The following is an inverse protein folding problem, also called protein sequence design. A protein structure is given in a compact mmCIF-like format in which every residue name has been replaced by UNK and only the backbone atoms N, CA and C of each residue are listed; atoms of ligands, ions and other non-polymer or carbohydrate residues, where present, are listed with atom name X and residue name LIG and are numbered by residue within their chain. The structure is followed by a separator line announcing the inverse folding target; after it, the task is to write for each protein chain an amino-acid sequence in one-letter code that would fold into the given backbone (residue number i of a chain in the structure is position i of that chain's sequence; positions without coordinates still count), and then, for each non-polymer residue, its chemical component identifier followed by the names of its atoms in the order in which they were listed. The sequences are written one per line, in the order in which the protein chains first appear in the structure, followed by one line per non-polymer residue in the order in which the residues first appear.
data_IF_459910042039
#
_entry.id   IF_459910042039
#
_cell.length_a   1.000
_cell.length_b   1.000
_cell.length_c   1.000
_cell.angle_alpha   90.00
_cell.angle_beta   90.00
_cell.angle_gamma   90.00
#
_symmetry.space_group_name_H-M   'P 1'
#
loop_
_entity.id
_entity.type
_entity.pdbx_description
1 polymer ?
#
# COMPACT_ATOMS: atom_id res chain seq x y z
N UNK A 1 -19.75 -5.56 -4.44
CA UNK A 1 -18.77 -4.95 -5.46
C UNK A 1 -18.23 -6.63 -5.53
N UNK A 2 -18.08 -7.31 -4.91
CA UNK A 2 -17.67 -8.82 -5.02
C UNK A 2 -18.81 -10.22 -5.37
N UNK A 3 -19.94 -9.47 -5.70
CA UNK A 3 -21.07 -10.36 -6.41
C UNK A 3 -20.75 -9.76 -7.98
N UNK A 4 -20.73 -8.76 -8.08
CA UNK A 4 -20.43 -8.00 -9.56
C UNK A 4 -19.33 -8.68 -10.07
N UNK A 5 -18.19 -8.78 -9.07
CA UNK A 5 -16.58 -9.44 -9.49
C UNK A 5 -17.20 -10.68 -9.63
N UNK A 6 -17.80 -11.59 -9.30
CA UNK A 6 -18.07 -12.85 -9.44
C UNK A 6 -18.54 -13.36 -10.72
N UNK A 7 -20.17 -12.47 -10.65
CA UNK A 7 -20.51 -12.26 -12.51
C UNK A 7 -19.26 -12.03 -13.55
N UNK A 8 -18.78 -10.85 -13.28
CA UNK A 8 -17.27 -10.52 -14.60
C UNK A 8 -16.55 -11.65 -14.66
N UNK A 9 -16.07 -12.15 -13.57
CA UNK A 9 -15.31 -13.51 -13.70
C UNK A 9 -16.11 -14.79 -14.11
N UNK A 10 -17.11 -14.99 -14.18
CA UNK A 10 -17.92 -16.22 -14.55
C UNK A 10 -18.35 -15.49 -16.26
N UNK A 11 -18.94 -14.53 -16.75
CA UNK A 11 -18.98 -14.24 -17.75
C UNK A 11 -18.04 -14.20 -18.64
N UNK A 12 -16.93 -14.11 -18.44
CA UNK A 12 -15.58 -13.65 -19.22
C UNK A 12 -14.53 -15.48 -18.94
N UNK A 13 -15.19 -16.24 -18.64
CA UNK A 13 -14.27 -18.32 -18.05
C UNK A 13 -13.13 -17.79 -16.97
N UNK A 14 -12.84 -16.67 -16.37
CA UNK A 14 -11.88 -16.51 -15.59
C UNK A 14 -11.24 -16.02 -16.01
N UNK A 15 -11.27 -15.62 -17.47
CA UNK A 15 -10.05 -14.63 -18.03
C UNK A 15 -9.58 -13.25 -18.06
N UNK A 16 -10.93 -12.51 -16.84
CA UNK A 16 -10.66 -11.53 -16.55
C UNK A 16 -10.12 -11.46 -15.10
N UNK A 17 -9.25 -10.73 -14.55
CA UNK A 17 -9.27 -10.45 -13.03
C UNK A 17 -9.28 -9.58 -12.30
N UNK A 18 -10.35 -9.83 -10.86
CA UNK A 18 -11.55 -8.62 -10.49
C UNK A 18 -10.27 -8.46 -9.23
N UNK A 19 -10.01 -7.31 -8.44
CA UNK A 19 -9.29 -7.02 -7.15
C UNK A 19 -9.72 -5.68 -6.79
N UNK A 20 -9.01 -5.59 -5.71
CA UNK A 20 -9.52 -4.21 -4.69
C UNK A 20 -8.65 -2.94 -5.57
N UNK A 21 -8.99 -1.96 -5.62
CA UNK A 21 -8.26 -0.93 -6.08
C UNK A 21 -7.22 -0.38 -4.80
N UNK A 22 -6.01 -0.75 -5.05
CA UNK A 22 -4.91 -0.90 -3.78
C UNK A 22 -5.05 0.65 -3.47
N UNK A 23 -4.93 1.52 -4.08
CA UNK A 23 -5.00 3.02 -3.59
C UNK A 23 -6.47 3.12 -2.62
N UNK A 24 -7.07 2.63 -3.01
CA UNK A 24 -8.70 2.67 -1.87
C UNK A 24 -8.45 1.76 -0.76
N UNK A 25 -7.52 1.08 -1.02
CA UNK A 25 -7.39 -0.11 0.14
C UNK A 25 -6.30 0.55 1.33
N UNK A 26 -5.60 1.16 1.05
CA UNK A 26 -4.38 2.11 1.45
C UNK A 26 -5.22 3.31 2.13
N UNK A 27 -6.49 3.75 1.70
CA UNK A 27 -7.28 4.94 2.13
C UNK A 27 -7.94 4.24 3.43
N UNK A 28 -8.20 3.07 3.24
CA UNK A 28 -9.70 2.27 4.20
C UNK A 28 -8.45 2.08 5.25
N UNK A 29 -7.31 1.33 5.17
CA UNK A 29 -6.36 1.20 6.23
C UNK A 29 -6.44 2.60 7.18
N UNK A 30 -6.32 4.02 6.83
CA UNK A 30 -6.32 5.05 7.15
C UNK A 30 -7.20 5.19 8.42
N UNK A 31 -8.38 5.14 7.12
CA UNK A 31 -9.58 5.20 8.23
C UNK A 31 -10.11 3.83 9.12
N UNK A 32 -9.58 3.08 9.60
CA UNK A 32 -9.59 1.99 10.42
C UNK A 32 -8.41 2.47 11.29
N UNK A 33 -7.34 2.73 10.66
CA UNK A 33 -6.17 3.16 11.82
C UNK A 33 -6.69 4.57 13.05
N UNK A 34 -7.75 5.35 12.30
CA UNK A 34 -8.24 6.83 12.53
C UNK A 34 -9.50 6.00 13.96
N UNK A 35 -9.50 5.44 14.25
CA UNK A 35 -10.44 4.83 15.24
C UNK A 35 -9.75 4.06 16.45
N UNK A 36 -8.64 3.74 16.04
CA UNK A 36 -7.73 3.45 17.46
C UNK A 36 -8.29 4.49 18.54
N UNK A 37 -8.60 3.78 19.96
CA UNK A 37 -8.49 4.51 21.37
C UNK A 37 -8.07 5.41 21.18
N UNK A 38 -6.39 5.32 21.24
CA UNK A 38 -5.64 6.70 21.63
C UNK A 38 -5.40 7.77 20.31
N UNK A 39 -5.85 7.34 19.72
CA UNK A 39 -5.82 8.41 18.21
C UNK A 39 -7.41 9.20 18.74
N UNK A 40 -8.41 8.63 18.41
CA UNK A 40 -9.51 9.27 18.83
C UNK A 40 -9.77 9.98 20.02
N UNK A 41 -9.27 9.77 21.01
CA UNK A 41 -9.40 10.89 22.26
C UNK A 41 -8.65 11.69 22.14
N UNK A 42 -7.42 11.76 21.46
CA UNK A 42 -6.28 12.50 21.33
C UNK A 42 -7.06 13.64 20.28
N UNK A 43 -7.67 12.82 19.15
CA UNK A 43 -8.54 14.13 17.83
C UNK A 43 -9.65 14.63 18.78
N UNK A 44 -10.37 14.09 19.57
CA UNK A 44 -11.29 14.96 20.45
C UNK A 44 -10.65 15.90 21.30
N UNK A 45 -9.52 15.71 21.68
CA UNK A 45 -9.10 16.56 22.92
C UNK A 45 -7.96 18.22 21.77
N UNK A 46 -7.62 17.08 20.88
CA UNK A 46 -6.71 18.56 19.89
C UNK A 46 -8.22 19.35 19.55
N UNK A 47 -9.39 18.85 18.91
CA UNK A 47 -10.55 19.84 18.42
C UNK A 47 -11.12 20.37 19.45
N UNK A 48 -11.43 19.90 21.03
CA UNK A 48 -11.59 20.48 22.03
C UNK A 48 -10.60 21.79 22.10
N UNK A 49 -9.23 21.53 21.82
CA UNK A 49 -8.45 22.81 22.83
C UNK A 49 -8.66 23.95 21.55
N UNK A 50 -8.70 23.80 20.17
CA UNK A 50 -8.38 24.41 19.09
C UNK A 50 -10.00 25.02 18.91
N UNK A 51 -10.84 24.51 19.36
CA UNK A 51 -12.51 25.77 20.06
C UNK A 51 -12.09 26.28 20.89
N UNK A 52 -11.80 25.73 22.02
CA UNK A 52 -11.08 26.55 23.05
C UNK A 52 -11.10 28.12 22.92
N UNK A 53 -9.68 28.01 22.42
CA UNK A 53 -9.04 28.96 21.40
C UNK A 53 -9.52 29.91 20.89
N UNK A 54 -10.17 29.48 19.77
CA UNK A 54 -11.01 30.04 18.23
C UNK A 54 -12.30 30.63 19.12
N UNK A 55 -13.33 30.19 20.29
CA UNK A 55 -14.37 30.94 20.61
C UNK A 55 -13.46 31.88 22.06
N UNK A 56 -12.42 31.75 22.32
CA UNK A 56 -11.83 32.88 23.33
C UNK A 56 -10.85 34.41 22.48
N UNK A 57 -11.46 35.32 22.46
CA UNK A 57 -10.89 36.44 21.61
C UNK A 57 -9.95 36.74 22.13
N UNK A 58 -9.50 36.48 23.64
CA UNK A 58 -8.34 36.51 24.31
C UNK A 58 -7.11 35.81 23.81
N UNK A 59 -8.06 34.08 23.81
CA UNK A 59 -6.67 33.35 23.51
C UNK A 59 -6.44 33.35 22.09
N UNK A 60 -7.64 33.86 21.33
CA UNK A 60 -6.98 33.60 19.83
C UNK A 60 -6.19 34.76 19.10
N UNK A 61 -5.90 36.03 20.15
CA UNK A 61 -5.20 36.97 20.30
C UNK A 61 -4.28 36.95 20.47
N UNK A 62 -3.97 36.11 21.53
CA UNK A 62 -2.07 35.80 21.98
C UNK A 62 -1.77 34.64 21.37
N UNK A 63 -2.50 33.88 20.61
CA UNK A 63 -1.65 32.69 19.86
C UNK A 63 -1.26 33.29 18.78
N UNK A 64 -2.53 34.49 17.89
CA UNK A 64 -1.64 35.06 16.49
C UNK A 64 -0.56 36.07 16.94
N UNK A 65 -0.36 36.50 18.05
CA UNK A 65 0.82 36.96 18.19
C UNK A 65 2.30 36.26 18.43
N UNK A 66 1.69 35.05 18.80
CA UNK A 66 2.72 33.81 19.49
C UNK A 66 3.45 33.23 17.82
N UNK A 67 2.16 32.85 17.27
CA UNK A 67 2.43 32.83 15.66
C UNK A 67 3.10 33.75 14.79
N UNK A 68 3.31 35.24 14.82
CA UNK A 68 3.67 36.43 14.35
C UNK A 68 5.41 36.39 14.45
N UNK A 69 5.28 36.37 16.50
CA UNK A 69 6.59 36.14 16.80
C UNK A 69 7.94 34.97 16.00
N UNK A 70 7.30 33.63 16.43
CA UNK A 70 7.96 32.68 15.59
C UNK A 70 7.77 32.37 14.09
N UNK A 71 7.62 33.06 13.54
CA UNK A 71 7.32 33.10 12.03
C UNK A 71 6.66 32.37 11.47
N UNK A 72 5.20 31.73 12.50
CA UNK A 72 4.66 30.57 12.05
C UNK A 72 3.37 31.20 10.94
N UNK A 73 3.51 30.65 9.78
CA UNK A 73 2.28 30.96 8.95
C UNK A 73 1.00 30.10 8.78
N UNK A 74 1.27 29.08 9.39
CA UNK A 74 -0.31 28.27 9.65
C UNK A 74 -1.30 29.33 10.39
N UNK A 75 -2.25 28.61 9.88
CA UNK A 75 -3.43 29.00 11.30
C UNK A 75 -4.15 28.35 12.14
N UNK A 76 -4.56 28.05 13.10
CA UNK A 76 -5.08 27.19 13.76
C UNK A 76 -6.49 26.42 12.76
N UNK A 77 -6.26 25.34 12.71
CA UNK A 77 -7.22 24.76 11.64
C UNK A 77 -7.89 23.62 12.32
N UNK A 78 -9.18 23.26 12.37
CA UNK A 78 -9.92 22.46 13.02
C UNK A 78 -9.25 21.14 11.57
N UNK A 79 -9.20 19.84 12.34
CA UNK A 79 -9.31 18.59 11.37
C UNK A 79 -9.95 18.53 10.28
N UNK A 80 -10.05 18.77 8.97
CA UNK A 80 -11.20 18.61 7.84
C UNK A 80 -11.01 16.97 7.91
N UNK A 81 -12.38 16.50 7.68
CA UNK A 81 -12.32 15.07 7.11
C UNK A 81 -11.84 14.42 6.00
N UNK A 82 -11.60 15.77 4.95
CA UNK A 82 -10.67 15.31 3.98
C UNK A 82 -9.32 15.83 3.54
N UNK A 83 -8.72 16.56 4.27
CA UNK A 83 -7.43 16.79 4.81
C UNK A 83 -6.31 17.34 5.63
N UNK A 84 -5.87 16.27 6.14
CA UNK A 84 -5.27 16.11 7.56
C UNK A 84 -3.53 16.50 7.59
N UNK A 85 -3.18 17.28 6.37
CA UNK A 85 -1.66 17.52 6.35
C UNK A 85 -1.13 18.48 7.81
N UNK A 86 -1.65 18.81 9.17
CA UNK A 86 -1.37 19.95 10.38
C UNK A 86 -1.53 19.40 11.34
N UNK A 87 -0.37 19.17 12.15
CA UNK A 87 -0.57 19.36 13.59
C UNK A 87 0.75 18.78 14.05
N UNK A 88 1.31 19.23 15.39
CA UNK A 88 2.82 18.73 15.34
C UNK A 88 3.25 18.15 16.86
N UNK A 89 1.97 18.01 17.78
CA UNK A 89 1.92 16.79 18.67
C UNK A 89 1.60 15.39 18.38
N UNK A 90 1.89 15.18 17.00
CA UNK A 90 1.93 14.59 15.85
C UNK A 90 2.72 13.55 15.17
N UNK A 91 3.79 13.72 15.71
CA UNK A 91 5.07 13.12 15.68
C UNK A 91 4.54 11.39 15.13
N UNK A 92 3.87 10.81 16.43
CA UNK A 92 3.26 9.70 16.35
C UNK A 92 2.15 9.34 15.89
N UNK A 93 1.71 10.04 15.42
CA UNK A 93 0.27 9.87 14.27
C UNK A 93 0.89 10.57 13.18
N UNK A 94 1.69 11.36 12.60
CA UNK A 94 2.79 11.32 11.26
C UNK A 94 3.83 9.90 10.92
N UNK A 95 4.27 9.91 12.45
CA UNK A 95 4.68 8.59 11.89
C UNK A 95 4.33 7.38 11.66
N UNK A 96 3.05 7.16 11.77
CA UNK A 96 1.76 6.08 11.71
C UNK A 96 1.44 6.42 10.30
N UNK A 97 1.21 7.61 9.78
CA UNK A 97 0.26 7.70 8.52
C UNK A 97 0.80 8.26 7.43
N UNK A 98 2.59 8.89 7.69
CA UNK A 98 3.23 9.29 6.83
C UNK A 98 3.83 8.02 5.73
N UNK A 99 4.02 6.72 5.73
CA UNK A 99 4.40 5.75 5.48
C UNK A 99 2.71 5.10 4.60
N UNK A 100 1.69 5.34 4.92
CA UNK A 100 0.64 5.50 3.90
C UNK A 100 0.13 6.15 3.53
N UNK A 101 0.35 7.49 3.85
CA UNK A 101 0.42 8.33 3.06
C UNK A 101 1.65 8.07 1.59
N UNK A 102 2.54 8.36 2.27
CA UNK A 102 3.58 7.99 0.83
C UNK A 102 3.74 6.99 0.33
N UNK A 103 2.90 5.88 0.53
CA UNK A 103 2.90 4.71 -0.87
C UNK A 103 1.18 5.21 -1.35
N UNK A 104 0.40 6.00 -0.76
CA UNK A 104 -0.95 6.28 -1.81
C UNK A 104 -0.15 7.13 -2.59
N UNK A 105 0.72 8.49 -2.89
CA UNK A 105 1.27 9.10 -3.41
C UNK A 105 1.88 8.22 -4.42
N UNK A 106 3.01 6.88 -3.88
CA UNK A 106 3.70 6.27 -4.96
C UNK A 106 2.62 5.45 -5.79
N UNK A 107 1.79 5.09 -5.53
CA UNK A 107 0.41 4.18 -6.06
C UNK A 107 -0.19 4.92 -6.96
N UNK A 108 -0.42 6.24 -6.70
CA UNK A 108 -1.48 7.22 -7.59
C UNK A 108 -0.52 7.84 -8.75
N UNK A 109 0.48 7.65 -8.22
CA UNK A 109 1.41 8.21 -9.26
C UNK A 109 1.79 7.64 -10.88
N UNK A 110 2.37 8.25 -12.03
CA UNK A 110 2.45 7.57 -13.53
C UNK A 110 2.85 6.34 -13.78
N UNK A 111 3.45 5.80 -12.93
CA UNK A 111 4.07 4.85 -13.17
C UNK A 111 4.05 3.31 -12.31
N UNK A 112 2.96 2.77 -11.67
CA UNK A 112 2.35 2.23 -10.82
C UNK A 112 2.25 0.98 -11.47
N UNK A 113 3.36 -0.15 -11.16
CA UNK A 113 3.08 -2.35 -11.97
C UNK A 113 2.63 -2.54 -10.42
N UNK A 114 1.73 -3.37 -10.91
CA UNK A 114 0.79 -4.03 -10.03
C UNK A 114 2.11 -5.16 -9.26
N UNK A 115 2.99 -5.65 -9.93
CA UNK A 115 4.26 -6.14 -8.95
C UNK A 115 4.85 -5.69 -8.14
N UNK A 116 4.75 -4.19 -7.75
CA UNK A 116 5.15 -3.22 -7.21
C UNK A 116 4.47 -3.30 -5.62
N UNK A 117 2.98 -3.68 -5.56
CA UNK A 117 2.18 -3.17 -4.86
C UNK A 117 2.31 -4.05 -3.59
N UNK A 118 2.71 -5.37 -3.77
CA UNK A 118 3.14 -6.26 -2.54
C UNK A 118 4.56 -5.91 -1.54
N UNK A 119 5.38 -5.56 -2.51
CA UNK A 119 6.79 -4.70 -1.82
C UNK A 119 6.39 -3.33 -1.02
N UNK A 120 5.45 -2.51 -1.51
CA UNK A 120 4.97 -1.25 -0.99
C UNK A 120 3.83 -1.45 0.18
N UNK A 121 3.19 -2.78 -0.01
CA UNK A 121 2.40 -3.12 1.25
C UNK A 121 3.03 -3.45 2.28
N UNK A 122 4.43 -4.19 1.81
CA UNK A 122 5.07 -5.00 2.71
C UNK A 122 6.26 -4.30 3.87
N UNK A 123 6.89 -3.10 2.97
CA UNK A 123 7.24 -2.01 3.55
C UNK A 123 6.53 -0.92 4.46
N UNK A 124 5.41 -0.39 3.86
CA UNK A 124 4.46 0.58 4.93
C UNK A 124 3.75 -0.33 5.89
N UNK A 125 3.64 -1.53 6.40
CA UNK A 125 3.38 -2.03 7.17
C UNK A 125 4.31 -2.35 7.98
N UNK A 126 5.58 -2.43 7.79
CA UNK A 126 7.18 -2.72 8.82
C UNK A 126 7.02 -1.62 9.10
N UNK A 127 7.04 -0.50 8.42
CA UNK A 127 7.65 0.65 8.47
C UNK A 127 6.79 1.63 9.82
N UNK A 128 5.07 0.85 9.29
CA UNK A 128 4.00 1.80 10.50
C UNK A 128 4.29 0.79 11.69
N UNK A 129 4.68 -0.28 11.79
CA UNK A 129 4.64 -0.98 13.17
C UNK A 129 5.52 -0.74 13.78
N UNK A 130 6.76 -0.32 13.41
CA UNK A 130 8.36 -0.12 13.81
C UNK A 130 8.19 1.32 14.51
N UNK A 131 7.05 2.46 13.81
CA UNK A 131 6.82 3.81 14.41
C UNK A 131 5.32 3.65 15.53
N UNK A 132 4.89 2.41 15.59
CA UNK A 132 3.75 2.12 16.42
C UNK A 132 4.46 1.80 18.25
N UNK A 133 5.59 0.46 17.72
CA UNK A 133 6.39 0.15 18.81
C UNK A 133 7.60 1.40 19.54
N UNK A 134 7.42 2.45 18.53
CA UNK A 134 8.62 3.87 19.28
C UNK A 134 7.36 4.56 19.73
N UNK A 135 6.41 4.83 19.75
CA UNK A 135 5.09 5.66 19.86
C UNK A 135 4.87 5.16 21.59
N UNK A 136 4.91 6.37 22.41
CA UNK A 136 4.49 6.28 23.61
C UNK A 136 2.82 6.31 23.81
N UNK A 137 2.22 6.88 22.48
CA UNK A 137 0.98 6.63 22.20
C UNK A 137 0.31 5.33 21.97
N UNK A 138 1.04 5.04 21.03
CA UNK A 138 0.47 3.85 20.03
C UNK A 138 1.11 2.79 20.42
N UNK A 139 1.94 2.07 21.42
CA UNK A 139 2.46 0.93 21.97
C UNK A 139 1.58 -0.03 22.56
N UNK A 140 0.66 0.34 23.42
CA UNK A 140 -0.15 -0.19 23.45
C UNK A 140 -1.24 -0.94 22.86
N UNK A 141 -1.59 -0.32 21.48
CA UNK A 141 -2.55 -1.04 20.44
C UNK A 141 -1.43 -1.53 19.32
N UNK A 142 -0.50 -1.75 19.35
CA UNK A 142 0.64 -2.43 18.31
C UNK A 142 -0.23 -3.42 17.56
N UNK A 143 -0.81 -4.83 18.81
CA UNK A 143 -2.02 -5.49 18.17
C UNK A 143 -3.16 -5.47 17.79
N UNK A 144 -3.96 -4.35 17.94
CA UNK A 144 -5.09 -3.98 17.44
C UNK A 144 -4.56 -3.37 15.71
N UNK A 145 -3.26 -2.65 15.88
CA UNK A 145 -2.47 -1.63 14.43
C UNK A 145 -2.70 -3.18 13.49
N UNK A 146 -1.94 -4.31 13.75
CA UNK A 146 -1.34 -5.14 13.19
C UNK A 146 -2.74 -5.96 12.59
N UNK A 147 -3.59 -6.30 13.34
CA UNK A 147 -4.83 -6.73 13.15
C UNK A 147 -5.48 -6.00 11.84
N UNK A 148 -5.64 -4.65 11.97
CA UNK A 148 -6.27 -3.61 10.92
C UNK A 148 -5.63 -3.93 9.48
N UNK A 149 -4.04 -3.84 9.84
CA UNK A 149 -2.92 -4.28 8.52
C UNK A 149 -3.92 -6.07 8.01
N UNK A 150 -3.69 -6.58 8.96
CA UNK A 150 -3.77 -8.06 8.30
C UNK A 150 -4.85 -8.60 7.47
N UNK A 151 -6.37 -8.02 8.14
CA UNK A 151 -7.95 -7.26 7.51
C UNK A 151 -7.98 -6.99 6.21
N UNK A 152 -6.74 -5.93 6.36
CA UNK A 152 -6.74 -5.47 4.99
C UNK A 152 -6.11 -5.60 4.16
N UNK A 153 -4.94 -6.49 4.51
CA UNK A 153 -4.48 -7.22 3.21
C UNK A 153 -5.20 -8.22 2.06
N UNK A 154 -6.49 -8.64 2.72
CA UNK A 154 -7.16 -9.46 2.28
C UNK A 154 -7.91 -8.76 1.10
N UNK A 155 -8.00 -7.42 1.38
CA UNK A 155 -8.60 -6.56 0.15
C UNK A 155 -7.67 -5.77 -0.29
N UNK A 156 -6.36 -5.50 -0.24
CA UNK A 156 -5.22 -5.30 -0.54
C UNK A 156 -4.61 -6.00 -1.65
N UNK A 157 -4.32 -7.19 -1.09
CA UNK A 157 -3.65 -7.80 -2.04
C UNK A 157 -4.35 -9.41 -2.18
N UNK A 158 -4.29 -9.50 -3.60
CA UNK A 158 -4.76 -11.31 -4.42
C UNK A 158 -3.73 -11.66 -5.22
N UNK A 159 -3.94 -12.55 -5.68
CA UNK A 159 -3.37 -13.58 -6.10
C UNK A 159 -2.39 -12.97 -7.51
N UNK A 160 -3.26 -12.22 -8.22
CA UNK A 160 -2.47 -11.55 -9.36
C UNK A 160 -1.62 -10.49 -9.19
N UNK A 161 -1.74 -10.21 -7.72
CA UNK A 161 -0.31 -9.42 -7.24
C UNK A 161 0.72 -10.15 -6.68
N UNK A 162 0.87 -11.47 -6.10
CA UNK A 162 1.60 -12.46 -6.10
C UNK A 162 1.96 -12.95 -7.42
N UNK A 163 1.28 -12.86 -8.76
CA UNK A 163 1.97 -13.82 -9.68
C UNK A 163 2.85 -12.22 -10.37
N UNK A 164 2.30 -11.50 -10.27
CA UNK A 164 3.12 -9.79 -11.07
C UNK A 164 4.93 -9.99 -10.35
N UNK A 165 4.14 -10.41 -9.02
CA UNK A 165 5.71 -9.97 -7.70
C UNK A 165 6.84 -11.37 -8.34
N UNK A 166 6.21 -12.52 -8.76
CA UNK A 166 6.56 -13.52 -8.81
C UNK A 166 7.33 -13.63 -10.98
N UNK A 167 6.78 -13.03 -11.42
CA UNK A 167 6.88 -12.29 -12.58
C UNK A 167 7.82 -11.84 -12.94
N UNK A 168 7.53 -10.35 -11.95
CA UNK A 168 9.15 -9.27 -12.29
C UNK A 168 10.36 -9.43 -12.10
N UNK A 169 11.07 -8.90 -12.87
CA UNK A 169 12.24 -9.49 -12.87
C UNK A 169 13.44 -9.24 -11.55
N UNK A 170 12.96 -7.69 -10.94
CA UNK A 170 13.17 -7.23 -9.59
C UNK A 170 12.95 -7.74 -8.79
N UNK A 171 11.84 -8.68 -8.34
CA UNK A 171 11.20 -9.22 -7.19
C UNK A 171 11.58 -10.46 -7.41
N UNK A 172 11.46 -11.39 -8.77
CA UNK A 172 10.47 -12.80 -8.77
C UNK A 172 10.21 -13.43 -7.46
N UNK A 173 9.51 -12.82 -7.13
CA UNK A 173 8.68 -13.78 -5.81
C UNK A 173 9.89 -13.51 -4.08
N UNK A 174 10.74 -12.88 -4.63
CA UNK A 174 11.59 -12.84 -3.82
C UNK A 174 10.92 -12.30 -2.24
N UNK A 175 9.87 -11.96 -2.39
CA UNK A 175 8.88 -11.29 -1.17
C UNK A 175 7.42 -12.24 -0.89
N UNK A 176 7.31 -13.66 -1.81
CA UNK A 176 6.42 -14.18 -1.14
C UNK A 176 6.34 -15.23 -0.43
N UNK A 177 6.02 -15.72 0.90
CA UNK A 177 6.00 -16.93 1.09
C UNK A 177 5.58 -18.24 0.46
N UNK A 178 6.05 -19.37 1.24
CA UNK A 178 5.79 -20.67 0.43
C UNK A 178 4.32 -20.76 -0.27
N UNK A 179 3.40 -20.58 0.64
CA UNK A 179 1.72 -20.33 0.55
C UNK A 179 1.22 -18.99 -0.78
N UNK A 180 1.97 -18.03 -0.68
CA UNK A 180 1.85 -17.05 -1.87
C UNK A 180 2.54 -17.23 -3.02
N UNK A 181 3.69 -17.88 -2.57
CA UNK A 181 4.32 -18.54 -4.24
C UNK A 181 3.31 -19.65 -4.94
N UNK A 182 2.48 -20.86 -4.00
CA UNK A 182 2.01 -21.93 -4.37
C UNK A 182 0.54 -21.06 -4.98
N UNK A 183 -0.08 -20.20 -4.49
CA UNK A 183 -1.13 -19.48 -4.89
C UNK A 183 -0.79 -19.06 -6.23
N UNK A 184 0.51 -18.09 -6.34
CA UNK A 184 0.94 -17.65 -7.33
C UNK A 184 1.08 -18.24 -8.55
N UNK A 185 2.01 -19.59 -8.60
CA UNK A 185 1.82 -20.77 -9.32
C UNK A 185 0.60 -21.27 -9.73
N UNK A 186 -0.32 -21.95 -9.08
CA UNK A 186 -1.42 -22.24 -9.29
C UNK A 186 -2.47 -21.16 -9.95
N UNK A 187 -1.93 -19.67 -10.14
CA UNK A 187 -2.92 -19.09 -11.24
C UNK A 187 -2.37 -19.23 -12.58
N UNK A 188 -1.06 -18.93 -12.60
CA UNK A 188 -0.30 -19.24 -13.72
C UNK A 188 -0.71 -20.74 -14.79
N UNK A 189 -0.59 -21.04 -13.58
CA UNK A 189 -1.41 -23.04 -13.94
C UNK A 189 -2.89 -23.30 -14.53
N UNK A 190 -3.50 -22.55 -14.01
CA UNK A 190 -4.87 -22.02 -14.21
C UNK A 190 -5.44 -21.23 -15.71
N UNK A 191 -4.51 -20.33 -15.56
CA UNK A 191 -4.38 -19.46 -17.20
C UNK A 191 -3.48 -20.14 -18.56
N UNK A 192 -2.54 -20.74 -18.15
CA UNK A 192 -2.02 -21.87 -19.38
C UNK A 192 -2.76 -22.79 -19.81
N UNK A 193 -3.81 -23.46 -18.70
CA UNK A 193 -5.06 -23.99 -18.86
C UNK A 193 -5.95 -23.72 -19.80
N UNK A 194 -6.38 -22.36 -20.41
CA UNK A 194 -7.21 -21.61 -20.88
C UNK A 194 -6.65 -21.47 -22.10
N UNK A 195 -5.12 -21.57 -22.41
CA UNK A 195 -4.72 -20.93 -23.67
C UNK A 195 -4.01 -22.04 -24.46
N UNK A 196 -5.11 -21.86 -26.05
CA UNK A 196 -4.87 -22.82 -26.80
C UNK A 196 -3.18 -22.81 -27.31
N UNK A 197 -2.68 -24.47 -27.56
CA UNK A 197 -0.96 -24.61 -27.73
C UNK A 197 -0.44 -24.22 -26.79
N UNK A 198 -0.83 -23.98 -25.39
CA UNK A 198 0.03 -24.01 -24.35
C UNK A 198 0.32 -25.23 -23.72
N UNK A 199 1.58 -25.85 -23.19
CA UNK A 199 1.98 -26.66 -22.48
C UNK A 199 2.72 -26.18 -21.17
N UNK A 200 1.57 -26.77 -20.38
CA UNK A 200 1.24 -26.14 -18.80
C UNK A 200 2.69 -26.20 -18.06
N UNK A 201 3.02 -27.60 -18.28
CA UNK A 201 4.40 -28.23 -17.78
C UNK A 201 5.58 -27.46 -18.46
N UNK A 202 5.72 -26.93 -19.37
CA UNK A 202 6.94 -25.85 -20.16
C UNK A 202 6.41 -24.47 -19.41
N UNK A 203 5.45 -24.05 -19.30
CA UNK A 203 5.04 -22.67 -18.66
C UNK A 203 5.47 -22.65 -17.14
N UNK A 204 5.50 -24.15 -16.39
CA UNK A 204 6.24 -24.13 -15.12
C UNK A 204 7.49 -24.09 -14.98
N UNK A 205 7.85 -25.22 -15.85
CA UNK A 205 9.57 -24.59 -16.07
C UNK A 205 10.15 -23.70 -16.16
N UNK A 206 9.27 -22.89 -17.35
CA UNK A 206 9.73 -21.64 -17.69
C UNK A 206 9.84 -20.33 -16.39
N UNK A 207 8.64 -20.86 -16.02
CA UNK A 207 9.00 -19.78 -14.20
C UNK A 207 9.78 -19.87 -13.16
N UNK A 208 9.91 -21.91 -13.09
CA UNK A 208 11.09 -22.20 -12.14
C UNK A 208 12.71 -21.70 -12.66
N UNK A 209 12.73 -21.34 -13.79
CA UNK A 209 13.87 -21.45 -15.03
C UNK A 209 14.16 -19.57 -14.76
N UNK A 210 12.97 -19.00 -14.58
CA UNK A 210 12.68 -17.51 -14.74
C UNK A 210 13.58 -16.86 -13.11
N UNK A 211 12.90 -17.78 -12.57
CA UNK A 211 13.26 -17.30 -10.79
C UNK A 211 14.45 -17.86 -10.24
N UNK A 212 15.03 -18.77 -10.48
CA UNK A 212 16.54 -19.83 -10.60
C UNK A 212 17.73 -18.98 -11.38
N UNK A 213 17.09 -17.85 -12.26
CA UNK A 213 17.98 -17.38 -13.04
C UNK A 213 19.04 -18.07 -13.81
N UNK A 214 17.98 -19.36 -14.49
CA UNK A 214 18.61 -20.58 -15.35
C UNK A 214 17.86 -20.63 -16.90
N UNK A 215 18.82 -21.23 -17.54
CA UNK A 215 17.91 -21.92 -18.83
C UNK A 215 18.45 -20.72 -19.80
N UNK A 216 16.90 -20.07 -20.45
CA UNK A 216 17.03 -18.57 -21.55
C UNK A 216 17.29 -17.50 -20.14
N UNK A 217 17.26 -17.50 -19.65
CA UNK A 217 17.51 -16.03 -18.56
C UNK A 217 18.58 -16.67 -17.07
N UNK A 218 19.55 -17.06 -18.10
CA UNK A 218 21.07 -17.38 -17.60
C UNK A 218 21.77 -16.09 -17.36
N UNK A 219 21.72 -15.79 -18.77
CA UNK A 219 22.86 -14.35 -18.96
C UNK A 219 22.49 -13.26 -18.30
N UNK A 220 23.41 -12.49 -17.81
CA UNK A 220 23.78 -11.70 -16.94
C UNK A 220 23.02 -10.00 -17.51
N UNK A 221 23.29 -9.87 -18.77
CA UNK A 221 22.90 -9.23 -19.15
C UNK A 221 21.35 -8.56 -19.28
N UNK A 222 20.88 -9.82 -19.41
CA UNK A 222 19.25 -9.88 -19.06
C UNK A 222 18.60 -9.06 -17.86
N UNK A 223 19.46 -9.06 -16.82
CA UNK A 223 19.02 -8.37 -15.35
C UNK A 223 19.72 -7.45 -14.91
N UNK A 224 20.46 -6.43 -16.02
CA UNK A 224 20.69 -5.36 -15.76
C UNK A 224 19.67 -4.29 -15.44
N UNK A 225 19.88 -3.79 -14.41
CA UNK A 225 18.75 -2.13 -14.46
C UNK A 225 18.23 -1.40 -15.59
N UNK A 226 19.20 -0.80 -16.61
CA UNK A 226 18.70 -0.33 -17.45
C UNK A 226 18.28 -1.02 -18.51
N UNK A 227 18.39 -2.40 -18.82
CA UNK A 227 17.87 -3.20 -20.14
C UNK A 227 16.74 -3.80 -19.05
N UNK A 228 16.23 -3.75 -17.83
CA UNK A 228 14.88 -4.01 -17.32
C UNK A 228 14.17 -2.66 -17.52
N UNK A 229 14.63 -1.90 -17.19
CA UNK A 229 13.94 -0.44 -16.83
C UNK A 229 13.55 0.26 -18.37
N UNK A 230 14.13 -0.76 -20.00
CA UNK A 230 14.07 -0.47 -20.76
C UNK A 230 13.17 -1.14 -21.58
N UNK A 231 13.07 -2.23 -21.02
CA UNK A 231 12.08 -3.65 -21.33
C UNK A 231 10.69 -2.94 -20.44
N UNK A 232 10.28 -2.66 -19.53
CA UNK A 232 8.95 -2.43 -18.70
C UNK A 232 8.85 -0.83 -19.43
N UNK A 233 9.76 0.12 -19.87
CA UNK A 233 9.41 1.24 -20.12
C UNK A 233 8.40 1.07 -21.55
N UNK A 234 9.51 -0.14 -22.50
CA UNK A 234 8.63 -0.38 -24.08
C UNK A 234 7.03 -0.98 -23.77
N UNK A 235 7.02 -1.40 -22.31
CA UNK A 235 5.78 -2.36 -22.52
C UNK A 235 4.50 -1.34 -22.31
N UNK A 236 5.06 -0.31 -21.83
CA UNK A 236 4.59 0.94 -20.96
C UNK A 236 3.55 1.52 -22.28
N UNK A 237 4.14 1.26 -23.56
CA UNK A 237 3.88 2.40 -24.92
C UNK A 237 2.82 1.46 -25.87
N UNK A 238 2.60 0.83 -25.27
CA UNK A 238 1.52 -0.66 -26.04
C UNK A 238 -0.09 -0.57 -25.66
N UNK A 239 -0.23 0.65 -24.53
CA UNK A 239 -1.74 1.17 -24.05
C UNK A 239 -2.34 2.32 -24.60
#
# INVERSE_FOLDING_TARGET
MKAAWALIENDFDNNIFTYGCFAHSLNLIFTDLKNLTSLKSFTAEAVSLTKAIRQSHILSAWVKEKQNELKISCSLKLPVPTRWGSLDRVQGYIMLLEPIANTITSVEGDTPTISKCLHLFKKMVNTSLENVTKSPLLSKEEADTRAIFENRKKFAIYSVHFVANLLDPKYRGCELSSDEMTDATEVIYKVAQKMPDVDEAAVLADVVNFIAKEGLFKKAFLWNEDTIAAILASQSILH
#
